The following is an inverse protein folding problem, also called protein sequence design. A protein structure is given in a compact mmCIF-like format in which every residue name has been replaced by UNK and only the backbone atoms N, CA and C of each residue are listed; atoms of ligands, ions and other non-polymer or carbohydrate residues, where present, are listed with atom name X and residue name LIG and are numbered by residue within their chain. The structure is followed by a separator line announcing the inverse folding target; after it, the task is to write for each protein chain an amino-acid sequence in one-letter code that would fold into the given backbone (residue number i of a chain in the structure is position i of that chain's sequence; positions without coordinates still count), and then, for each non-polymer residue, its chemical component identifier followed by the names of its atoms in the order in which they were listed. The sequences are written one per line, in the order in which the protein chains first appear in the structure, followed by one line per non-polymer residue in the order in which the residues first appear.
data_IF_445234998969
#
_entry.id   IF_445234998969
#
_cell.length_a   1.000
_cell.length_b   1.000
_cell.length_c   1.000
_cell.angle_alpha   90.00
_cell.angle_beta   90.00
_cell.angle_gamma   90.00
#
_symmetry.space_group_name_H-M   'P 1'
#
loop_
_entity.id
_entity.type
_entity.pdbx_description
1 polymer ?
#
# COMPACT_ATOMS: atom_id res chain seq x y z
N UNK A 1 7.09 -3.05 -5.16
CA UNK A 1 6.79 -1.88 -5.54
C UNK A 1 4.94 -1.57 -5.86
N UNK A 2 4.50 -3.11 -5.33
CA UNK A 2 2.74 -2.40 -5.36
C UNK A 2 2.42 -2.18 -3.55
N UNK A 3 3.36 -2.32 -2.92
CA UNK A 3 2.92 -2.18 -1.70
C UNK A 3 3.59 -0.84 -1.25
N UNK A 4 3.79 0.16 -1.56
CA UNK A 4 4.55 1.94 -1.48
C UNK A 4 4.01 2.49 -0.46
N UNK A 5 4.67 3.08 0.48
CA UNK A 5 3.93 4.08 1.45
C UNK A 5 3.26 4.85 1.12
N UNK A 6 3.98 5.40 0.25
CA UNK A 6 2.75 6.73 -0.95
C UNK A 6 3.09 6.65 -2.34
N UNK A 7 1.79 6.36 -3.00
CA UNK A 7 2.26 6.90 -4.78
C UNK A 7 2.98 7.65 -5.04
N UNK A 8 2.89 8.81 -4.29
CA UNK A 8 3.85 9.96 -4.67
C UNK A 8 4.77 10.50 -4.48
N UNK A 9 5.58 8.99 -3.50
CA UNK A 9 7.26 9.51 -2.96
C UNK A 9 8.05 8.48 -3.97
N UNK A 10 9.08 8.63 -3.83
CA UNK A 10 10.48 8.48 -4.75
C UNK A 10 10.96 7.08 -3.33
N UNK A 11 11.10 6.34 -3.60
CA UNK A 11 12.08 5.58 -2.49
C UNK A 11 13.42 5.96 -2.54
N UNK A 12 13.62 5.88 -1.04
CA UNK A 12 15.02 6.11 -1.08
C UNK A 12 16.67 5.33 -1.53
N UNK A 13 15.88 4.09 -2.01
CA UNK A 13 17.37 3.22 -2.46
C UNK A 13 17.22 3.59 -3.33
N UNK A 14 16.67 4.21 -4.48
CA UNK A 14 17.02 5.54 -5.34
C UNK A 14 18.12 6.16 -5.42
N UNK A 15 18.13 6.73 -4.25
CA UNK A 15 19.39 7.45 -3.94
C UNK A 15 20.77 7.13 -4.80
N UNK A 16 21.34 8.34 -5.83
CA UNK A 16 22.69 7.59 -5.80
C UNK A 16 23.70 8.77 -4.80
N UNK A 17 24.25 7.98 -3.51
CA UNK A 17 24.74 8.70 -2.45
C UNK A 17 26.30 9.53 -3.07
N UNK A 18 26.85 9.01 -4.59
CA UNK A 18 27.97 9.65 -4.88
C UNK A 18 27.76 10.90 -5.48
N UNK A 19 26.22 11.60 -5.49
CA UNK A 19 25.89 12.78 -5.94
C UNK A 19 25.46 13.41 -5.15
N UNK A 20 25.95 13.28 -3.81
CA UNK A 20 25.83 13.90 -2.93
C UNK A 20 26.89 14.53 -1.93
N UNK A 21 27.07 15.54 -1.29
CA UNK A 21 28.11 15.62 -0.90
C UNK A 21 28.62 14.95 0.07
N UNK A 22 29.93 14.81 0.48
CA UNK A 22 30.82 13.64 1.32
C UNK A 22 30.45 14.39 3.04
N UNK A 23 30.01 12.92 3.55
CA UNK A 23 30.01 13.54 4.44
C UNK A 23 31.54 14.06 5.58
N UNK A 24 31.19 14.82 6.48
CA UNK A 24 32.56 15.46 6.82
C UNK A 24 33.44 14.69 8.25
N UNK A 25 32.38 13.98 8.56
CA UNK A 25 33.16 12.99 10.09
C UNK A 25 33.86 11.69 8.32
N UNK A 26 34.86 11.76 8.98
CA UNK A 26 36.24 10.90 8.22
C UNK A 26 35.94 9.46 8.04
N UNK A 27 35.44 9.20 9.63
CA UNK A 27 35.61 8.16 10.03
C UNK A 27 34.21 7.19 9.97
N UNK A 28 33.13 7.78 9.55
CA UNK A 28 31.71 7.35 9.12
C UNK A 28 31.91 7.17 7.71
N UNK A 29 32.36 8.30 7.19
CA UNK A 29 32.76 8.34 5.25
C UNK A 29 33.32 6.88 5.41
N UNK A 30 34.58 6.68 5.67
CA UNK A 30 35.30 5.41 5.79
C UNK A 30 34.54 3.67 5.66
N UNK A 31 33.86 4.45 6.87
CA UNK A 31 33.13 3.31 6.73
C UNK A 31 31.60 2.87 6.13
N UNK A 32 31.01 3.75 5.18
CA UNK A 32 30.11 3.78 4.15
C UNK A 32 30.97 3.25 3.58
N UNK A 33 32.11 3.72 2.72
CA UNK A 33 32.61 3.28 1.67
C UNK A 33 32.77 1.72 2.11
N UNK A 34 33.61 1.31 2.85
CA UNK A 34 33.76 0.25 3.02
C UNK A 34 32.90 -1.42 2.85
N UNK A 35 31.32 -0.51 3.69
CA UNK A 35 29.91 -1.12 3.86
C UNK A 35 29.39 -1.05 2.47
N UNK A 36 29.70 -0.47 1.29
CA UNK A 36 29.54 -0.03 0.23
C UNK A 36 30.03 -1.26 -0.88
N UNK A 37 31.12 -1.19 -0.43
CA UNK A 37 32.01 -1.88 -1.77
C UNK A 37 31.85 -3.57 -1.23
N UNK A 38 31.68 -3.86 0.17
CA UNK A 38 30.90 -5.20 0.79
C UNK A 38 29.41 -5.79 0.35
N UNK A 39 28.44 -4.92 0.49
CA UNK A 39 27.17 -4.85 -0.32
C UNK A 39 27.15 -5.10 -1.56
N UNK A 40 28.24 -4.38 -2.24
CA UNK A 40 28.45 -4.68 -3.51
C UNK A 40 28.92 -5.97 -4.24
N UNK A 41 29.59 -6.46 -3.31
CA UNK A 41 30.08 -7.82 -3.28
C UNK A 41 29.42 -9.10 -3.23
N UNK A 42 27.83 -9.00 -2.57
CA UNK A 42 27.23 -9.74 -2.43
C UNK A 42 26.67 -10.55 -3.97
N UNK A 43 26.60 -11.71 -3.86
CA UNK A 43 25.30 -12.20 -5.40
C UNK A 43 24.02 -11.67 -5.44
N UNK A 44 23.56 -10.90 -4.55
CA UNK A 44 21.82 -10.74 -4.60
C UNK A 44 22.08 -9.49 -3.85
N UNK A 45 21.22 -8.54 -4.14
CA UNK A 45 21.28 -7.16 -3.55
C UNK A 45 20.42 -7.46 -1.91
N UNK A 46 21.01 -7.33 -0.89
CA UNK A 46 20.58 -7.19 0.20
C UNK A 46 19.66 -6.17 0.57
N UNK A 47 18.36 -5.53 0.32
CA UNK A 47 17.32 -4.31 -0.01
C UNK A 47 17.48 -3.65 1.47
N UNK A 48 17.41 -5.05 2.80
CA UNK A 48 16.87 -3.66 3.77
C UNK A 48 18.57 -3.05 4.48
N UNK A 49 19.63 -4.09 4.11
CA UNK A 49 20.76 -3.31 4.42
C UNK A 49 21.52 -2.39 3.62
N UNK A 50 21.13 -2.15 2.53
CA UNK A 50 20.98 -1.04 1.53
C UNK A 50 20.42 -0.16 1.90
N UNK A 51 19.17 -0.38 2.61
CA UNK A 51 17.93 0.65 2.70
C UNK A 51 18.47 1.96 3.85
N UNK A 52 18.77 0.49 5.27
CA UNK A 52 19.61 1.11 6.11
C UNK A 52 20.41 2.50 5.79
N UNK A 53 21.69 1.38 5.21
CA UNK A 53 22.58 2.49 5.07
C UNK A 53 21.93 3.62 4.14
N UNK A 54 21.38 3.58 3.06
CA UNK A 54 21.28 5.27 2.75
C UNK A 54 20.72 5.80 3.88
N UNK A 55 19.41 5.30 4.36
CA UNK A 55 18.78 6.47 5.33
C UNK A 55 19.75 6.97 6.47
N UNK A 56 20.81 5.84 6.97
CA UNK A 56 22.07 6.36 7.86
C UNK A 56 22.71 7.75 7.08
N UNK A 57 23.00 7.52 5.93
CA UNK A 57 23.86 8.51 5.27
C UNK A 57 22.97 9.59 4.95
N UNK A 58 21.93 9.65 4.43
CA UNK A 58 20.94 10.91 4.21
C UNK A 58 20.51 11.58 5.48
N UNK A 59 20.37 10.91 6.91
CA UNK A 59 20.25 11.48 7.90
C UNK A 59 21.62 12.39 8.47
N UNK A 60 22.82 11.77 8.43
CA UNK A 60 24.52 12.55 8.45
C UNK A 60 24.10 13.85 7.54
N UNK A 61 23.84 13.62 6.30
CA UNK A 61 24.20 14.60 5.58
C UNK A 61 23.04 15.83 6.13
N UNK A 62 21.85 15.20 6.10
CA UNK A 62 20.33 16.33 7.01
C UNK A 62 21.55 16.96 7.97
N UNK A 63 21.78 16.63 8.53
CA UNK A 63 22.18 17.60 10.02
C UNK A 63 23.58 18.25 9.55
N UNK A 64 24.35 17.73 8.58
CA UNK A 64 25.52 18.47 8.26
C UNK A 64 24.72 19.62 7.59
N UNK A 65 24.05 19.51 6.36
CA UNK A 65 23.62 20.93 5.54
C UNK A 65 22.22 20.55 5.46
N UNK A 66 21.13 19.93 5.94
CA UNK A 66 19.78 20.03 5.59
C UNK A 66 18.94 21.58 5.89
N UNK A 67 19.65 22.12 7.11
CA UNK A 67 19.28 23.51 7.19
C UNK A 67 19.42 24.64 5.92
N UNK A 68 20.31 24.36 5.27
CA UNK A 68 21.28 25.07 3.94
C UNK A 68 20.19 24.58 2.95
N UNK A 69 20.08 23.28 3.10
CA UNK A 69 18.99 23.08 1.68
C UNK A 69 17.25 23.57 2.12
N UNK A 70 17.08 23.53 3.47
CA UNK A 70 15.95 23.86 3.07
C UNK A 70 15.55 25.34 3.46
N UNK A 71 16.22 26.15 3.29
CA UNK A 71 16.66 27.26 2.74
C UNK A 71 16.89 28.13 1.55
N UNK A 72 17.29 26.90 1.16
CA UNK A 72 17.18 27.25 -0.88
C UNK A 72 16.28 27.56 -1.24
N UNK A 73 16.18 28.97 -2.08
CA UNK A 73 15.40 28.72 -2.99
C UNK A 73 14.39 27.76 -4.31
N UNK A 74 15.87 26.87 -4.48
CA UNK A 74 15.02 25.33 -5.30
C UNK A 74 14.51 24.57 -4.44
N UNK A 75 14.60 24.54 -3.15
CA UNK A 75 14.08 23.62 -1.81
C UNK A 75 12.56 24.43 -1.74
N UNK A 76 12.58 25.57 -1.94
CA UNK A 76 10.99 26.42 -1.45
C UNK A 76 10.30 26.12 -2.62
N UNK A 77 11.22 26.02 -3.95
CA UNK A 77 10.26 26.36 -5.21
C UNK A 77 9.67 24.45 -4.82
N UNK A 78 10.60 23.43 -4.96
CA UNK A 78 9.90 22.03 -4.62
C UNK A 78 8.66 22.29 -3.48
N UNK A 79 9.09 22.78 -2.79
CA UNK A 79 8.58 22.50 -1.44
C UNK A 79 6.75 22.91 -1.91
N UNK A 80 6.47 24.67 -2.47
CA UNK A 80 5.53 25.27 -3.02
C UNK A 80 4.98 24.26 -3.81
N UNK A 81 5.48 23.28 -4.92
CA UNK A 81 4.63 22.50 -5.43
C UNK A 81 3.79 21.42 -5.09
N UNK A 82 4.93 20.38 -4.28
CA UNK A 82 4.66 18.71 -4.04
C UNK A 82 3.80 19.18 -2.15
N UNK A 83 3.77 20.12 -1.42
CA UNK A 83 3.73 20.12 -0.16
C UNK A 83 2.31 19.69 -0.19
N UNK A 84 0.87 19.15 -0.91
CA UNK A 84 -0.10 18.66 -1.04
C UNK A 84 0.26 17.34 -0.50
N UNK A 85 1.22 16.47 -1.10
CA UNK A 85 1.51 14.91 -0.70
C UNK A 85 2.52 14.94 0.61
N UNK A 86 3.77 16.21 -0.02
CA UNK A 86 5.03 15.87 0.96
C UNK A 86 4.82 15.97 2.13
N UNK A 87 3.97 17.09 2.61
CA UNK A 87 3.65 17.18 4.08
C UNK A 87 3.14 15.89 5.24
N UNK A 88 1.82 15.62 4.42
CA UNK A 88 1.47 14.18 4.76
C UNK A 88 2.36 13.01 4.73
N UNK A 89 3.10 13.03 3.41
CA UNK A 89 3.82 11.89 3.67
C UNK A 89 5.30 11.51 4.69
N UNK A 90 5.97 12.86 5.34
CA UNK A 90 6.36 13.63 6.15
C UNK A 90 6.29 12.91 7.49
N UNK A 91 5.02 13.48 7.69
CA UNK A 91 4.45 13.15 9.15
C UNK A 91 4.41 11.99 9.00
N UNK A 92 3.59 11.07 8.30
CA UNK A 92 3.52 9.82 8.42
C UNK A 92 4.42 8.94 8.11
N UNK A 93 5.92 9.46 7.77
CA UNK A 93 6.80 8.78 7.89
C UNK A 93 7.79 8.78 9.22
N UNK A 94 7.33 10.25 9.89
CA UNK A 94 7.62 10.63 11.71
C UNK A 94 6.81 9.58 12.60
N UNK A 95 5.52 9.44 12.35
CA UNK A 95 4.90 8.80 13.21
C UNK A 95 5.04 7.34 13.03
N UNK A 96 5.02 6.79 12.07
CA UNK A 96 5.32 5.64 11.39
C UNK A 96 6.37 5.38 12.54
N UNK A 97 7.87 5.60 12.62
CA UNK A 97 8.88 5.75 12.52
C UNK A 97 8.87 5.94 14.37
N UNK A 98 8.49 6.75 14.82
CA UNK A 98 7.84 6.83 16.57
C UNK A 98 7.46 5.92 17.01
N UNK A 99 6.31 5.22 16.19
CA UNK A 99 5.25 4.07 16.80
C UNK A 99 5.91 3.06 16.24
N UNK A 100 6.78 2.87 16.03
CA UNK A 100 7.47 0.87 15.31
C UNK A 100 7.14 0.41 14.62
N UNK A 101 5.97 1.12 13.89
CA UNK A 101 4.74 0.19 12.91
C UNK A 101 4.08 1.28 11.94
N UNK A 102 4.02 0.24 10.75
CA UNK A 102 3.05 0.96 9.79
C UNK A 102 1.32 1.19 9.74
N UNK A 103 1.06 0.33 10.42
CA UNK A 103 -0.36 -0.03 11.05
C UNK A 103 -0.57 1.60 11.95
N UNK A 104 -1.15 2.56 11.05
CA UNK A 104 -1.89 4.10 12.03
C UNK A 104 -2.52 3.59 12.22
N UNK A 105 -3.84 2.55 12.44
CA UNK A 105 -4.79 2.33 13.70
C UNK A 105 -5.10 1.96 14.62
N UNK A 106 -3.50 1.29 15.15
CA UNK A 106 -2.89 1.24 16.07
C UNK A 106 -1.92 2.13 17.02
N UNK A 107 -1.95 3.38 16.44
CA UNK A 107 -1.18 4.60 17.00
C UNK A 107 -1.96 4.65 17.95
N UNK A 108 -1.53 5.28 19.00
CA UNK A 108 -1.79 5.79 20.07
C UNK A 108 -2.80 7.62 19.75
N UNK A 109 -1.58 8.18 19.34
CA UNK A 109 -1.79 9.64 18.53
C UNK A 109 -2.27 9.56 17.45
N UNK A 110 -2.75 10.53 16.47
CA UNK A 110 -2.31 10.62 15.05
C UNK A 110 -2.80 10.04 14.90
N UNK A 111 -4.00 8.81 14.66
CA UNK A 111 -4.65 7.61 13.79
C UNK A 111 -5.57 7.92 12.57
N UNK A 112 -5.81 9.16 12.68
CA UNK A 112 -6.35 10.06 11.73
C UNK A 112 -5.60 10.97 11.39
N UNK A 113 -5.27 11.49 10.36
CA UNK A 113 -4.75 12.42 9.89
C UNK A 113 -5.66 14.07 9.64
N UNK A 114 -5.45 15.29 10.22
CA UNK A 114 -5.92 16.22 9.91
C UNK A 114 -5.42 17.50 10.31
N UNK A 115 -5.61 18.56 9.97
CA UNK A 115 -5.10 20.14 9.60
C UNK A 115 -4.53 20.44 10.56
N UNK A 116 -4.97 20.29 11.34
CA UNK A 116 -3.99 20.95 13.09
C UNK A 116 -3.05 20.07 13.73
N UNK A 117 -3.22 18.37 13.39
CA UNK A 117 -2.12 18.34 13.66
C UNK A 117 -0.80 18.40 12.40
N UNK A 118 -1.20 18.33 11.44
CA UNK A 118 -0.53 19.07 9.87
C UNK A 118 0.37 20.54 10.07
N UNK A 119 -0.69 21.24 11.20
CA UNK A 119 0.00 22.76 11.21
C UNK A 119 1.00 22.61 12.42
N UNK A 120 0.60 21.68 13.36
CA UNK A 120 1.55 21.01 14.86
C UNK A 120 2.69 20.78 14.22
N UNK A 121 2.98 19.91 13.33
CA UNK A 121 3.95 18.63 13.57
C UNK A 121 4.97 18.87 12.06
N UNK A 122 4.01 20.35 11.09
CA UNK A 122 5.14 21.25 10.16
C UNK A 122 5.49 22.67 10.65
N UNK A 123 5.34 22.85 12.46
CA UNK A 123 5.88 24.21 12.51
C UNK A 123 7.41 24.02 13.28
N UNK A 124 8.22 24.96 12.24
CA UNK A 124 9.71 25.01 12.83
C UNK A 124 9.89 25.18 14.22
N UNK A 125 8.94 25.66 15.30
CA UNK A 125 9.59 25.72 16.67
C UNK A 125 8.86 24.37 17.36
N UNK A 126 8.02 23.44 16.47
CA UNK A 126 7.92 21.91 17.16
C UNK A 126 8.84 21.35 17.44
N UNK A 127 9.49 20.37 18.55
CA UNK A 127 10.47 19.28 18.77
C UNK A 127 10.70 18.16 17.73
N UNK A 128 9.19 18.07 17.17
CA UNK A 128 9.50 16.90 15.76
C UNK A 128 9.75 17.51 14.72
N UNK A 129 9.81 18.61 14.54
CA UNK A 129 9.68 19.36 13.22
C UNK A 129 11.23 18.86 12.21
N UNK A 130 12.25 18.60 13.25
CA UNK A 130 13.48 18.15 12.57
C UNK A 130 13.38 16.71 11.88
N UNK A 131 12.62 16.31 12.65
CA UNK A 131 12.44 14.30 12.29
C UNK A 131 11.81 14.40 11.19
N UNK A 132 10.62 15.45 11.26
CA UNK A 132 9.58 15.28 9.76
C UNK A 132 10.19 16.38 8.61
N UNK A 133 10.96 17.48 8.68
CA UNK A 133 11.78 17.89 7.42
C UNK A 133 13.05 17.14 7.18
N UNK A 134 13.77 16.28 7.38
CA UNK A 134 14.57 14.86 7.52
C UNK A 134 14.06 14.15 5.86
N UNK A 135 12.50 13.73 6.36
CA UNK A 135 12.01 13.12 4.72
C UNK A 135 11.74 14.08 3.69
N UNK A 136 11.35 15.59 4.04
CA UNK A 136 11.43 16.89 2.96
C UNK A 136 12.45 16.78 2.18
N UNK A 137 13.57 16.51 2.60
CA UNK A 137 15.34 16.74 2.13
C UNK A 137 15.35 15.15 1.54
N UNK A 138 15.02 14.50 2.04
CA UNK A 138 15.17 13.23 1.35
C UNK A 138 14.27 12.76 -0.12
N UNK A 139 13.00 13.56 0.01
CA UNK A 139 12.13 13.31 -1.49
C UNK A 139 12.60 14.64 -2.12
N UNK A 140 13.21 15.77 -1.85
CA UNK A 140 13.57 16.60 -2.58
C UNK A 140 14.81 15.85 -3.11
N UNK A 141 16.08 15.28 -2.58
CA UNK A 141 17.15 15.02 -3.51
C UNK A 141 16.90 13.71 -4.65
N UNK A 142 16.27 13.38 -3.56
CA UNK A 142 15.18 12.19 -4.73
C UNK A 142 14.59 12.72 -5.90
N UNK A 143 13.97 13.96 -6.11
CA UNK A 143 13.25 14.83 -6.99
C UNK A 143 14.42 15.28 -7.86
N UNK A 144 15.41 15.28 -7.51
CA UNK A 144 16.35 16.10 -8.35
C UNK A 144 17.11 15.06 -9.20
N UNK A 145 17.52 13.72 -8.68
CA UNK A 145 18.12 12.94 -9.64
C UNK A 145 17.14 12.26 -9.82
N UNK A 146 16.33 11.96 -9.79
CA UNK A 146 15.18 11.17 -10.76
C UNK A 146 14.83 12.37 -12.26
N UNK A 147 14.57 13.21 -11.98
CA UNK A 147 14.56 14.54 -12.76
C UNK A 147 15.91 14.23 -13.91
N UNK A 148 17.51 14.71 -13.37
CA UNK A 148 18.01 14.64 -14.01
C UNK A 148 18.45 13.51 -14.80
N UNK A 149 18.06 12.24 -14.31
CA UNK A 149 17.98 11.14 -14.79
C UNK A 149 17.33 10.76 -15.87
N UNK A 150 15.89 10.87 -15.74
CA UNK A 150 14.73 11.43 -16.81
C UNK A 150 15.25 12.47 -18.10
N UNK A 151 15.50 13.63 -17.67
CA UNK A 151 16.38 14.61 -18.92
C UNK A 151 17.39 13.66 -19.45
N UNK A 152 18.73 13.32 -19.17
CA UNK A 152 19.61 12.36 -19.78
C UNK A 152 18.89 11.17 -20.24
N UNK A 153 18.18 10.72 -20.14
CA UNK A 153 17.32 9.70 -20.89
C UNK A 153 16.92 10.39 -22.29
N UNK A 154 15.97 11.35 -21.97
CA UNK A 154 15.34 11.83 -23.13
C UNK A 154 16.41 12.49 -23.82
N UNK A 155 17.42 13.18 -23.86
CA UNK A 155 18.60 13.86 -24.26
C UNK A 155 19.25 12.85 -25.62
N UNK A 156 18.67 11.62 -25.38
CA UNK A 156 19.61 10.73 -26.12
C UNK A 156 18.32 10.04 -26.43
N UNK A 157 17.28 10.16 -26.52
CA UNK A 157 15.79 9.75 -26.94
C UNK A 157 15.31 8.50 -26.62
N UNK A 158 16.10 8.46 -25.17
CA UNK A 158 15.15 6.81 -24.50
C UNK A 158 14.19 7.39 -23.76
N UNK A 159 13.46 7.18 -24.00
CA UNK A 159 11.50 7.13 -23.59
C UNK A 159 11.47 6.43 -21.90
N UNK A 160 11.18 6.91 -20.67
CA UNK A 160 11.37 6.54 -19.53
C UNK A 160 9.38 6.07 -19.59
N UNK A 161 9.51 4.57 -18.82
CA UNK A 161 7.87 4.47 -18.87
C UNK A 161 7.61 3.61 -17.42
N UNK A 162 7.07 4.82 -16.70
CA UNK A 162 6.38 4.65 -15.39
C UNK A 162 5.48 3.22 -15.74
N UNK A 163 5.45 2.75 -14.62
CA UNK A 163 4.40 1.82 -13.82
C UNK A 163 3.43 2.19 -13.30
N UNK A 164 2.27 2.21 -13.14
CA UNK A 164 0.83 2.24 -12.19
C UNK A 164 0.56 1.15 -11.80
N UNK A 165 0.54 0.56 -10.59
CA UNK A 165 -0.18 -0.35 -9.86
C UNK A 165 -1.63 0.49 -9.51
N UNK A 166 -2.08 -0.61 -9.76
CA UNK A 166 -3.84 -0.61 -9.38
C UNK A 166 -4.14 -0.36 -7.88
N UNK A 167 -3.39 -0.36 -6.95
CA UNK A 167 -3.33 -0.80 -5.54
C UNK A 167 -2.19 0.07 -4.96
N UNK A 168 -2.97 0.64 -3.88
CA UNK A 168 -2.68 1.10 -2.73
C UNK A 168 -2.02 0.50 -1.28
N UNK A 169 -0.57 0.50 -0.09
CA UNK A 169 -0.91 0.08 1.19
C UNK A 169 -1.66 0.21 1.70
N UNK A 170 -2.51 -0.90 2.40
CA UNK A 170 -3.81 -0.36 3.09
C UNK A 170 -3.09 0.26 4.57
N UNK A 171 -1.63 -0.12 4.83
CA UNK A 171 -1.93 0.72 6.39
C UNK A 171 -0.65 1.98 5.41
N UNK A 172 -0.73 2.24 4.14
CA UNK A 172 -0.01 3.78 3.63
C UNK A 172 -0.30 5.01 3.77
N UNK A 173 0.40 5.79 3.77
CA UNK A 173 0.38 7.18 3.99
C UNK A 173 -1.28 7.72 3.17
N UNK A 174 -1.05 7.40 1.89
CA UNK A 174 -2.42 7.76 0.94
C UNK A 174 -3.44 7.26 1.84
N UNK A 175 -3.80 5.94 2.45
CA UNK A 175 -5.33 5.54 2.95
C UNK A 175 -4.77 6.57 4.84
N UNK A 176 -4.00 6.83 5.08
CA UNK A 176 -4.17 7.54 6.33
C UNK A 176 -4.43 8.87 5.91
N UNK A 177 -4.10 9.87 5.18
CA UNK A 177 -3.99 10.95 4.59
C UNK A 177 -5.78 11.10 4.11
N UNK A 178 -6.06 10.60 3.20
CA UNK A 178 -7.50 10.44 2.45
C UNK A 178 -8.18 9.50 2.49
N UNK A 179 -8.05 9.11 3.36
CA UNK A 179 -9.30 7.21 3.55
C UNK A 179 -10.61 7.14 2.85
N UNK A 180 -11.35 8.37 2.67
CA UNK A 180 -12.50 8.51 1.80
C UNK A 180 -12.68 8.03 0.62
N UNK A 181 -11.24 8.08 -0.06
CA UNK A 181 -11.29 7.43 -1.52
C UNK A 181 -10.90 6.17 -1.79
N UNK A 182 -11.01 5.35 0.04
CA UNK A 182 -11.06 4.01 -0.40
C UNK A 182 -11.67 2.92 0.27
N UNK A 183 -12.19 1.94 0.61
CA UNK A 183 -13.28 0.90 0.97
C UNK A 183 -12.07 -0.01 1.85
N UNK A 184 -12.24 0.68 2.96
CA UNK A 184 -11.35 -0.36 4.36
C UNK A 184 -12.09 -1.52 4.36
N UNK A 185 -12.91 -1.79 4.54
CA UNK A 185 -13.75 -3.50 4.53
C UNK A 185 -13.84 -3.86 3.61
N UNK A 186 -12.69 -4.11 2.14
CA UNK A 186 -12.71 -4.88 1.94
C UNK A 186 -11.43 -5.06 1.22
N UNK A 187 -11.29 -5.60 0.52
CA UNK A 187 -9.39 -6.00 -0.47
C UNK A 187 -9.50 -6.51 -1.86
N UNK A 188 -8.75 -5.94 -2.64
CA UNK A 188 -9.03 -6.28 -4.17
C UNK A 188 -8.01 -7.67 -4.13
N UNK A 189 -8.54 -8.51 -5.20
CA UNK A 189 -7.80 -9.68 -5.82
C UNK A 189 -8.29 -9.72 -6.56
N UNK A 190 -8.13 -11.11 -7.49
CA UNK A 190 -8.59 -11.73 -8.40
C UNK A 190 -9.22 -13.15 -7.76
N UNK A 191 -10.31 -13.68 -9.17
CA UNK A 191 -10.97 -14.83 -8.65
C UNK A 191 -10.64 -15.90 -8.91
N UNK A 192 -10.64 -17.36 -8.67
CA UNK A 192 -10.36 -18.61 -9.02
C UNK A 192 -10.31 -18.74 -10.76
N UNK A 193 -8.98 -18.86 -10.60
CA UNK A 193 -8.55 -19.51 -12.45
C UNK A 193 -7.80 -20.83 -12.36
N UNK A 194 -7.43 -20.85 -13.48
CA UNK A 194 -6.38 -22.35 -13.66
C UNK A 194 -4.80 -22.02 -13.28
N UNK A 195 -4.54 -21.26 -12.63
CA UNK A 195 -3.30 -20.72 -12.51
C UNK A 195 -3.32 -20.85 -10.34
N UNK A 196 -4.37 -20.66 -10.09
CA UNK A 196 -4.28 -19.92 -8.47
C UNK A 196 -6.15 -20.78 -8.03
N UNK A 197 -6.47 -21.52 -7.86
CA UNK A 197 -7.91 -22.50 -7.22
C UNK A 197 -8.32 -21.39 -6.31
N UNK A 198 -7.39 -20.86 -5.67
CA UNK A 198 -8.31 -20.30 -4.10
C UNK A 198 -8.35 -18.93 -4.50
N UNK A 199 -8.16 -18.74 -6.13
CA UNK A 199 -8.25 -17.05 -6.43
C UNK A 199 -7.03 -16.45 -5.80
N UNK A 200 -6.99 -14.81 -6.38
CA UNK A 200 -5.55 -14.23 -5.62
C UNK A 200 -6.21 -12.68 -4.13
N UNK A 201 -5.69 -12.79 -3.05
CA UNK A 201 -5.83 -11.66 -2.29
C UNK A 201 -4.43 -10.89 -2.31
N UNK A 202 -4.77 -10.08 -2.85
CA UNK A 202 -4.00 -8.62 -3.10
C UNK A 202 -3.40 -8.23 -2.02
N UNK A 203 -4.42 -8.00 -0.60
CA UNK A 203 -4.31 -6.98 0.37
C UNK A 203 -4.27 -5.87 0.41
N UNK A 204 -4.54 -4.81 -0.83
CA UNK A 204 -4.78 -3.26 -0.64
C UNK A 204 -6.64 -2.77 -0.55
N UNK A 205 -6.64 -1.92 0.04
CA UNK A 205 -8.19 -1.53 -0.32
C UNK A 205 -8.73 -1.25 -2.06
N UNK A 206 -10.01 -1.29 -1.68
CA UNK A 206 -10.83 -1.25 -3.21
C UNK A 206 -10.84 0.43 -2.85
N UNK A 207 -11.04 1.10 -4.68
CA UNK A 207 -11.30 2.88 -4.69
C UNK A 207 -13.01 3.11 -4.51
N UNK A 208 -12.97 3.83 -3.63
CA UNK A 208 -14.20 4.35 -3.74
C UNK A 208 -14.61 5.39 -4.70
N UNK A 209 -14.94 4.72 -5.76
CA UNK A 209 -15.34 5.42 -7.14
C UNK A 209 -16.10 6.42 -7.25
N UNK A 210 -16.93 6.64 -6.45
CA UNK A 210 -18.24 7.59 -6.33
C UNK A 210 -18.13 8.27 -5.65
N UNK A 211 -16.83 8.56 -4.85
CA UNK A 211 -16.31 9.77 -3.76
C UNK A 211 -15.51 10.22 -5.06
N UNK A 212 -14.60 9.34 -5.28
CA UNK A 212 -13.23 9.88 -6.76
C UNK A 212 -14.37 10.79 -7.68
N UNK A 213 -15.45 10.36 -8.47
CA UNK A 213 -16.03 11.08 -9.31
C UNK A 213 -16.54 12.09 -8.83
N UNK A 214 -17.25 12.45 -7.97
CA UNK A 214 -17.50 13.47 -7.35
C UNK A 214 -16.95 14.82 -7.30
N UNK A 215 -15.31 14.43 -7.19
CA UNK A 215 -14.71 15.75 -7.22
C UNK A 215 -13.79 15.49 -8.61
N UNK A 216 -14.35 15.18 -9.36
CA UNK A 216 -13.55 14.97 -10.79
C UNK A 216 -12.35 14.08 -10.80
N UNK A 217 -12.18 13.04 -10.01
CA UNK A 217 -11.03 11.69 -9.79
C UNK A 217 -9.63 12.66 -9.28
N UNK A 218 -9.69 13.80 -8.61
CA UNK A 218 -8.42 14.64 -8.53
C UNK A 218 -7.27 13.55 -8.11
N UNK A 219 -7.72 12.89 -7.19
CA UNK A 219 -6.49 11.80 -6.23
C UNK A 219 -5.92 10.90 -7.89
N UNK A 220 -6.45 10.90 -8.46
CA UNK A 220 -5.62 10.50 -9.53
C UNK A 220 -5.10 11.28 -10.63
N UNK A 221 -5.74 12.45 -10.85
CA UNK A 221 -5.36 13.35 -11.64
C UNK A 221 -4.16 14.05 -10.88
N UNK A 222 -3.95 13.99 -10.45
CA UNK A 222 -2.71 14.89 -8.94
C UNK A 222 -1.77 13.18 -9.13
N UNK A 223 -2.04 12.15 -8.92
CA UNK A 223 -0.98 11.10 -9.23
C UNK A 223 -0.17 10.91 -10.38
N UNK A 224 -1.31 11.33 -11.46
CA UNK A 224 -0.67 11.03 -13.08
C UNK A 224 0.21 12.21 -12.86
N UNK A 225 -0.15 13.94 -12.93
CA UNK A 225 0.76 14.98 -12.76
C UNK A 225 2.02 14.50 -11.93
N UNK A 226 2.32 13.79 -10.76
CA UNK A 226 3.35 13.51 -10.06
C UNK A 226 3.83 12.89 -11.10
N UNK A 227 3.53 11.65 -11.97
CA UNK A 227 4.27 10.68 -12.17
C UNK A 227 4.80 11.50 -14.21
N UNK A 228 4.00 12.05 -14.14
CA UNK A 228 4.39 12.85 -15.93
C UNK A 228 6.24 13.76 -15.53
N UNK A 229 6.33 14.27 -14.32
CA UNK A 229 7.47 14.55 -14.10
C UNK A 229 8.74 13.46 -14.01
N UNK A 230 8.68 12.62 -14.11
CA UNK A 230 9.82 11.51 -14.18
C UNK A 230 9.76 10.45 -15.14
N UNK A 231 8.38 10.40 -16.10
CA UNK A 231 8.00 9.58 -17.34
C UNK A 231 7.60 10.08 -18.24
N UNK A 232 7.81 9.36 -19.24
CA UNK A 232 7.37 9.86 -21.05
C UNK A 232 5.68 8.96 -21.19
N UNK A 233 5.99 7.62 -20.55
CA UNK A 233 4.70 7.00 -20.41
C UNK A 233 4.64 6.27 -19.75
N UNK A 234 3.51 5.58 -19.45
CA UNK A 234 3.03 5.45 -18.50
C UNK A 234 2.19 3.49 -19.02
N UNK A 235 2.62 2.35 -17.89
CA UNK A 235 1.75 0.91 -18.05
C UNK A 235 0.90 1.04 -17.16
N UNK A 236 -0.19 1.30 -17.32
CA UNK A 236 -1.77 0.78 -16.36
C UNK A 236 -1.81 -0.61 -16.25
N UNK A 237 -1.06 -1.01 -15.06
CA UNK A 237 -1.72 -2.35 -14.71
C UNK A 237 -2.95 -2.63 -14.09
N UNK A 238 -3.56 -3.93 -14.44
CA UNK A 238 -4.79 -4.22 -13.90
C UNK A 238 -5.86 -3.43 -14.57
N UNK A 239 -5.71 -2.69 -15.50
CA UNK A 239 -6.82 -1.79 -16.44
C UNK A 239 -8.04 -1.97 -16.03
N UNK A 240 -9.18 -3.86 -15.87
CA UNK A 240 -10.07 -4.08 -15.97
C UNK A 240 -10.63 -3.45 -14.61
N UNK A 241 -9.44 -3.44 -12.92
CA UNK A 241 -10.16 -2.92 -11.51
C UNK A 241 -10.79 -1.49 -11.96
N UNK A 242 -10.34 -0.55 -12.99
CA UNK A 242 -11.39 0.80 -13.03
C UNK A 242 -12.66 0.87 -14.02
N UNK A 243 -12.88 -0.48 -14.22
CA UNK A 243 -14.23 -0.61 -14.47
C UNK A 243 -15.15 -1.99 -13.00
N UNK A 244 -14.14 -2.32 -12.87
CA UNK A 244 -14.56 -3.86 -11.88
C UNK A 244 -13.37 -4.17 -11.38
N UNK A 245 -13.51 -4.47 -9.93
CA UNK A 245 -12.73 -5.20 -9.78
C UNK A 245 -12.96 -6.35 -8.61
N UNK A 246 -12.13 -7.29 -8.35
CA UNK A 246 -12.41 -8.41 -7.45
C UNK A 246 -12.35 -8.03 -6.30
N UNK A 247 -13.41 -7.84 -5.50
CA UNK A 247 -13.58 -7.24 -3.80
C UNK A 247 -13.56 -8.62 -3.00
N UNK A 248 -12.80 -8.68 -1.90
CA UNK A 248 -12.78 -9.61 -0.93
C UNK A 248 -13.09 -9.12 0.02
N UNK A 249 -14.08 -9.58 1.24
CA UNK A 249 -14.24 -9.27 2.51
C UNK A 249 -12.88 -9.16 3.59
N UNK A 250 -12.56 -8.71 4.18
CA UNK A 250 -11.22 -8.32 5.45
C UNK A 250 -11.37 -9.77 6.21
N UNK A 251 -12.48 -9.76 5.99
CA UNK A 251 -12.38 -11.28 7.36
C UNK A 251 -12.22 -12.56 6.51
N UNK A 252 -11.55 -12.57 4.99
CA UNK A 252 -11.41 -13.50 4.04
C UNK A 252 -10.07 -13.13 3.93
N UNK A 253 -9.24 -14.34 3.80
CA UNK A 253 -7.91 -14.65 3.48
C UNK A 253 -7.40 -14.89 2.11
N UNK A 254 -8.58 -15.96 1.45
CA UNK A 254 -8.20 -16.24 0.32
C UNK A 254 -9.49 -15.63 -1.25
N UNK A 255 -8.71 -15.83 -2.20
CA UNK A 255 -9.68 -14.59 -3.37
C UNK A 255 -11.52 -15.27 -3.30
N UNK A 256 -11.19 -16.60 -3.36
CA UNK A 256 -12.67 -17.60 -3.63
C UNK A 256 -13.48 -17.12 -3.04
N UNK A 257 -13.83 -16.21 -1.50
CA UNK A 257 -15.07 -15.74 -1.59
C UNK A 257 -15.46 -14.03 -2.39
N UNK A 258 -14.43 -13.48 -3.02
CA UNK A 258 -14.83 -12.28 -3.53
C UNK A 258 -15.60 -12.62 -4.50
N UNK A 259 -16.07 -11.16 -4.46
CA UNK A 259 -17.55 -10.62 -5.52
C UNK A 259 -16.59 -9.69 -6.58
N UNK A 260 -17.25 -9.30 -8.08
CA UNK A 260 -17.36 -8.46 -8.79
C UNK A 260 -17.57 -7.13 -8.24
N UNK A 261 -16.77 -5.80 -7.93
CA UNK A 261 -17.78 -4.87 -7.66
C UNK A 261 -17.33 -3.19 -8.85
N UNK A 262 -18.08 -2.68 -9.41
CA UNK A 262 -19.91 -3.04 -9.43
C UNK A 262 -20.25 -4.73 -9.53
N UNK A 263 -21.23 -4.99 -9.00
CA UNK A 263 -21.75 -6.36 -9.02
C UNK A 263 -23.32 -5.69 -9.75
N UNK A 264 -23.71 -6.72 -10.40
CA UNK A 264 -24.61 -6.84 -11.55
C UNK A 264 -26.17 -7.57 -10.45
N UNK A 265 -26.45 -6.65 -9.75
CA UNK A 265 -27.53 -7.33 -8.77
C UNK A 265 -28.49 -8.16 -9.42
N UNK A 266 -29.00 -9.60 -8.97
CA UNK A 266 -30.60 -10.04 -9.76
C UNK A 266 -31.18 -10.01 -8.96
N UNK A 267 -32.52 -9.93 -9.06
CA UNK A 267 -33.63 -10.41 -7.74
C UNK A 267 -33.84 -12.09 -8.18
N UNK A 268 -34.17 -12.46 -6.72
CA UNK A 268 -34.60 -14.04 -7.09
C UNK A 268 -35.53 -14.49 -8.06
N UNK A 269 -37.04 -13.75 -8.56
CA UNK A 269 -37.28 -13.68 -9.76
C UNK A 269 -36.89 -13.68 -11.21
N UNK A 270 -35.65 -12.62 -11.28
CA UNK A 270 -35.03 -12.84 -12.42
C UNK A 270 -34.01 -14.30 -12.68
N UNK A 271 -33.57 -14.48 -11.07
CA UNK A 271 -32.53 -15.71 -11.47
C UNK A 271 -33.69 -17.17 -11.98
N UNK A 272 -34.83 -17.27 -11.34
CA UNK A 272 -36.01 -18.43 -11.62
C UNK A 272 -36.46 -17.81 -12.96
N UNK A 273 -36.28 -16.95 -13.46
CA UNK A 273 -36.46 -16.59 -14.70
C UNK A 273 -35.52 -17.26 -15.61
N UNK A 274 -34.58 -17.41 -15.41
CA UNK A 274 -33.27 -18.18 -15.96
C UNK A 274 -33.07 -19.76 -16.15
N UNK A 275 -34.22 -20.26 -15.31
CA UNK A 275 -34.24 -21.11 -15.23
C UNK A 275 -33.50 -22.03 -13.50
N UNK A 276 -33.07 -21.54 -12.93
CA UNK A 276 -32.36 -21.35 -11.73
C UNK A 276 -33.36 -21.54 -10.77
N UNK A 277 -33.52 -23.34 -10.23
CA UNK A 277 -34.17 -23.11 -8.91
C UNK A 277 -33.48 -22.49 -7.99
N UNK A 278 -33.43 -21.43 -7.51
CA UNK A 278 -32.69 -20.84 -6.12
C UNK A 278 -33.45 -21.36 -4.93
N UNK A 279 -32.71 -21.57 -4.22
CA UNK A 279 -32.79 -21.74 -2.84
C UNK A 279 -32.06 -21.25 -1.81
N UNK A 280 -32.29 -19.89 -1.19
CA UNK A 280 -31.47 -19.15 -0.60
C UNK A 280 -30.60 -19.78 0.04
N UNK A 281 -31.00 -20.82 1.08
CA UNK A 281 -30.16 -21.18 2.06
C UNK A 281 -28.70 -22.35 1.76
N UNK A 282 -29.17 -22.50 0.58
CA UNK A 282 -27.97 -23.76 -0.29
C UNK A 282 -27.04 -22.76 -0.97
N UNK A 283 -27.71 -21.83 -1.51
CA UNK A 283 -27.02 -20.92 -2.51
C UNK A 283 -25.81 -19.44 -2.08
N UNK A 284 -26.56 -19.21 -0.44
CA UNK A 284 -26.01 -17.73 -0.11
C UNK A 284 -25.41 -17.97 1.26
N UNK A 285 -25.92 -19.48 2.03
CA UNK A 285 -24.81 -19.51 3.24
C UNK A 285 -24.03 -21.01 2.96
N UNK A 286 -22.74 -21.14 3.71
CA UNK A 286 -21.95 -22.38 3.45
C UNK A 286 -23.03 -23.33 3.96
N UNK A 287 -22.50 -24.67 3.18
CA UNK A 287 -23.97 -25.68 3.02
C UNK A 287 -22.76 -26.79 3.69
N UNK A 288 -22.65 -27.15 4.89
CA UNK A 288 -22.49 -27.81 5.87
C UNK A 288 -23.06 -29.27 6.29
N UNK A 289 -22.74 -30.07 5.55
CA UNK A 289 -24.00 -31.57 5.79
C UNK A 289 -23.22 -32.24 6.40
N UNK A 290 -23.25 -33.40 7.10
CA UNK A 290 -22.92 -34.28 8.04
C UNK A 290 -22.28 -35.45 6.61
N UNK A 291 -22.61 -35.88 5.32
CA UNK A 291 -22.44 -36.39 4.44
C UNK A 291 -20.96 -35.64 3.51
N UNK A 292 -20.73 -34.72 3.68
CA UNK A 292 -19.56 -33.28 2.90
C UNK A 292 -19.06 -33.95 4.50
N UNK A 293 -19.26 -33.32 5.65
CA UNK A 293 -18.26 -33.91 6.94
C UNK A 293 -17.23 -34.98 6.54
N UNK A 294 -17.87 -36.12 6.27
CA UNK A 294 -17.49 -37.33 6.55
C UNK A 294 -16.54 -37.53 5.11
N UNK A 295 -17.15 -37.05 4.23
CA UNK A 295 -15.97 -36.89 2.45
C UNK A 295 -15.35 -36.37 2.74
N UNK A 296 -14.94 -35.06 2.91
CA UNK A 296 -13.82 -34.39 3.30
C UNK A 296 -13.35 -34.18 4.48
N UNK A 297 -13.58 -34.78 5.49
CA UNK A 297 -12.79 -34.77 6.67
C UNK A 297 -12.13 -36.88 7.02
N UNK A 298 -12.78 -36.87 6.75
CA UNK A 298 -12.99 -38.90 6.56
C UNK A 298 -12.56 -39.34 8.43
N UNK A 299 -11.82 -39.43 8.91
CA UNK A 299 -11.54 -40.54 10.22
C UNK A 299 -11.68 -39.09 11.44
N UNK A 300 -11.54 -37.80 10.71
CA UNK A 300 -11.07 -36.64 11.53
C UNK A 300 -12.56 -36.02 11.49
N UNK A 301 -13.58 -36.85 11.09
CA UNK A 301 -15.12 -36.17 10.78
C UNK A 301 -15.74 -35.60 12.28
N UNK A 302 -15.92 -36.76 13.18
CA UNK A 302 -16.29 -36.03 14.68
C UNK A 302 -15.14 -35.32 15.50
N UNK A 303 -13.63 -35.37 15.13
CA UNK A 303 -13.14 -34.38 15.81
C UNK A 303 -13.14 -32.76 15.44
N UNK A 304 -13.90 -32.55 14.08
CA UNK A 304 -14.04 -31.66 13.41
C UNK A 304 -15.48 -31.15 13.72
N UNK A 305 -16.53 -31.60 13.89
CA UNK A 305 -17.65 -31.53 14.25
C UNK A 305 -17.89 -30.91 15.93
N UNK A 306 -17.36 -31.70 16.38
CA UNK A 306 -16.94 -31.53 18.27
C UNK A 306 -16.08 -30.25 18.25
N UNK A 307 -15.16 -29.76 17.06
CA UNK A 307 -14.54 -28.64 17.56
C UNK A 307 -14.80 -27.52 17.14
N UNK A 308 -15.24 -27.16 15.78
CA UNK A 308 -16.00 -26.57 15.25
C UNK A 308 -16.85 -25.56 14.56
N UNK A 309 -17.80 -26.90 14.33
CA UNK A 309 -19.17 -26.88 13.99
C UNK A 309 -20.34 -27.08 15.63
N UNK A 310 -21.35 -26.12 15.07
CA UNK A 310 -22.46 -26.46 15.76
C UNK A 310 -23.78 -27.06 14.86
N UNK A 311 -24.51 -27.94 15.65
CA UNK A 311 -25.68 -28.68 14.89
C UNK A 311 -26.97 -27.41 15.21
N UNK A 312 -26.97 -27.48 13.87
CA UNK A 312 -28.08 -26.30 13.43
C UNK A 312 -29.71 -27.33 12.99
N UNK A 313 -29.73 -28.15 12.54
CA UNK A 313 -31.27 -28.78 11.92
C UNK A 313 -30.76 -29.97 11.30
N UNK A 314 -31.54 -31.15 11.59
CA UNK A 314 -31.46 -32.34 11.01
C UNK A 314 -30.16 -32.94 10.59
N UNK A 315 -29.22 -32.42 9.32
CA UNK A 315 -27.89 -33.47 9.14
C UNK A 315 -26.88 -31.81 9.06
N UNK A 316 -27.83 -30.61 9.23
CA UNK A 316 -26.97 -29.46 8.33
C UNK A 316 -26.23 -28.67 10.18
N UNK A 317 -25.04 -28.34 9.59
CA UNK A 317 -24.28 -27.65 11.10
C UNK A 317 -24.08 -26.35 9.98
N UNK A 318 -23.23 -25.30 11.49
CA UNK A 318 -22.87 -24.00 11.01
C UNK A 318 -21.59 -24.00 11.55
N UNK A 319 -20.91 -22.97 11.20
CA UNK A 319 -19.35 -22.60 11.82
C UNK A 319 -20.12 -22.04 13.26
N UNK A 320 -19.35 -22.86 14.50
CA UNK A 320 -19.28 -21.61 16.11
C UNK A 320 -18.68 -20.39 15.29
N UNK A 321 -19.19 -19.14 16.23
CA UNK A 321 -19.27 -17.73 16.26
C UNK A 321 -17.06 -18.03 16.66
N UNK A 322 -16.79 -18.70 16.76
CA UNK A 322 -15.15 -18.47 17.01
C UNK A 322 -14.42 -18.94 15.89
N UNK A 323 -15.29 -19.26 14.96
CA UNK A 323 -14.40 -20.46 13.54
C UNK A 323 -15.16 -19.78 12.76
N UNK A 324 -16.25 -18.81 12.20
CA UNK A 324 -17.05 -18.44 11.31
C UNK A 324 -16.20 -17.58 10.01
N UNK A 325 -15.09 -17.26 10.20
CA UNK A 325 -14.65 -16.43 8.83
C UNK A 325 -13.36 -17.64 9.06
N UNK A 326 -12.76 -16.87 7.49
CA UNK A 326 -11.16 -17.85 7.57
C UNK A 326 -9.91 -17.17 8.38
N UNK A 327 -10.32 -15.87 8.67
CA UNK A 327 -9.14 -15.56 9.63
C UNK A 327 -9.10 -15.75 10.76
N UNK A 328 -10.58 -16.39 11.66
CA UNK A 328 -10.54 -16.74 12.83
C UNK A 328 -9.99 -18.07 12.74
N UNK A 329 -9.71 -19.25 11.80
CA UNK A 329 -9.16 -20.53 11.62
C UNK A 329 -7.63 -20.22 11.10
N UNK A 330 -6.88 -19.36 10.41
CA UNK A 330 -5.62 -19.21 10.43
C UNK A 330 -4.96 -18.69 11.77
#
# INVERSE_FOLDING_TARGET
PYSCISVFALHPQYCDLRQLPAIDDKVEADRFEMLREELNALPQIDYERVNNAKIKYLQMLFKQEGKKVLESEDFKSFFKATNHWLVPYAQYCYLRDKNGTCEFAKWEDHNLWNEADRDALSNPQNKAFEDVAFFYYVQYVLDRQMRSAHDYARARGVILKGDIPIGVNRNGCDVWHEPEYFHLDSQAGAPPDAFSVNGQNWGFPTYNWERMIADGCQWWVRRFQNMQQYFDAYRIDHVLGFFRIWAIPTDCVHGLLGQFQPALAMSRDEIQGYGLNFQEELFTKPFIADWVIDRVFKEHAEEVKEKYLQHDHDNIFSLKPEYDTERKIE
#
